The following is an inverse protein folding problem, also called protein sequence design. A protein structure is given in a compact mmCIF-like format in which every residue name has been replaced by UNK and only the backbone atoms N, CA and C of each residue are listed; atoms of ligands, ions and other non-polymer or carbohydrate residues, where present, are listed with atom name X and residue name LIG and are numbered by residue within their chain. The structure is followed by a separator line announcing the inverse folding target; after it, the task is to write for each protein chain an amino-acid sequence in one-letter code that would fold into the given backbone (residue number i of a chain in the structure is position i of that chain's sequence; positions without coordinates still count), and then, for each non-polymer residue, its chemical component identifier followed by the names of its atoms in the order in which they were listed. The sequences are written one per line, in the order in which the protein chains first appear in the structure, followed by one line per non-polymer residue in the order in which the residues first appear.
data_IF_299273049400
#
_entry.id   IF_299273049400
#
_cell.length_a   1.000
_cell.length_b   1.000
_cell.length_c   1.000
_cell.angle_alpha   90.00
_cell.angle_beta   90.00
_cell.angle_gamma   90.00
#
_symmetry.space_group_name_H-M   'P 1'
#
loop_
_entity.id
_entity.type
_entity.pdbx_description
1 polymer ?
#
# COMPACT_ATOMS: atom_id res chain seq x y z
N UNK A 1 39.52 -24.48 -20.23
CA UNK A 1 39.16 -22.60 -20.27
C UNK A 1 38.66 -22.02 -18.75
N UNK A 2 39.41 -21.48 -18.18
CA UNK A 2 39.01 -21.08 -16.89
C UNK A 2 38.53 -19.67 -17.44
N UNK A 3 37.13 -19.12 -17.23
CA UNK A 3 36.61 -18.14 -17.55
C UNK A 3 36.07 -17.93 -16.04
N UNK A 4 36.94 -16.50 -15.72
CA UNK A 4 36.78 -15.64 -14.57
C UNK A 4 35.46 -15.50 -14.83
N UNK A 5 34.29 -16.39 -13.70
CA UNK A 5 33.49 -15.55 -13.13
C UNK A 5 32.85 -14.15 -12.26
N UNK A 6 34.69 -13.95 -12.14
CA UNK A 6 34.26 -12.83 -11.06
C UNK A 6 33.98 -11.09 -11.33
N UNK A 7 33.74 -10.91 -12.45
CA UNK A 7 33.12 -10.13 -13.28
C UNK A 7 31.27 -9.67 -13.64
N UNK A 8 30.68 -11.14 -13.25
CA UNK A 8 29.47 -11.03 -13.82
C UNK A 8 28.21 -10.55 -12.48
N UNK A 9 28.28 -10.73 -11.05
CA UNK A 9 27.52 -10.55 -10.40
C UNK A 9 27.24 -8.74 -9.98
N UNK A 10 26.75 -8.58 -10.83
CA UNK A 10 25.86 -7.17 -10.77
C UNK A 10 24.64 -7.83 -10.05
N UNK A 11 24.47 -8.35 -8.64
CA UNK A 11 23.50 -7.80 -7.36
C UNK A 11 22.21 -7.24 -8.40
N UNK A 12 21.92 -7.80 -9.24
CA UNK A 12 20.92 -7.20 -9.35
C UNK A 12 19.63 -6.50 -8.68
N UNK A 13 19.49 -5.16 -8.95
CA UNK A 13 18.74 -4.09 -7.76
C UNK A 13 17.37 -5.11 -8.15
N UNK A 14 16.37 -4.91 -7.07
CA UNK A 14 14.97 -5.45 -7.02
C UNK A 14 14.64 -3.93 -7.45
N UNK A 15 14.09 -4.26 -8.76
CA UNK A 15 12.87 -3.25 -9.19
C UNK A 15 11.65 -3.15 -8.51
N UNK A 16 11.27 -2.24 -7.95
CA UNK A 16 10.22 -1.96 -6.52
C UNK A 16 9.10 -0.74 -7.48
N UNK A 17 8.11 -0.99 -7.48
CA UNK A 17 7.14 -0.20 -7.87
C UNK A 17 6.77 0.47 -6.75
N UNK A 18 6.26 1.63 -6.72
CA UNK A 18 5.72 2.61 -5.11
C UNK A 18 4.81 3.45 -5.64
N UNK A 19 3.91 3.15 -4.89
CA UNK A 19 2.24 3.81 -5.08
C UNK A 19 1.80 4.83 -3.68
N UNK A 20 1.58 5.67 -3.55
CA UNK A 20 1.12 6.12 -2.33
C UNK A 20 -0.19 7.03 -3.10
N UNK A 21 -1.33 6.63 -2.39
CA UNK A 21 -2.75 7.56 -2.67
C UNK A 21 -2.28 8.84 -1.31
N UNK A 22 -2.33 9.99 -2.19
CA UNK A 22 -1.84 10.78 -1.23
C UNK A 22 -3.56 11.11 -0.39
N UNK A 23 -5.07 11.09 -0.94
CA UNK A 23 -5.94 11.00 -0.11
C UNK A 23 -5.94 9.94 0.94
N UNK A 24 -5.64 9.03 0.95
CA UNK A 24 -6.18 7.66 1.80
C UNK A 24 -5.54 8.07 3.23
N UNK A 25 -7.14 7.39 4.12
CA UNK A 25 -6.79 7.60 5.46
C UNK A 25 -7.71 8.90 5.99
N UNK A 26 -8.36 9.88 4.58
CA UNK A 26 -8.88 10.89 5.45
C UNK A 26 -10.22 11.20 5.95
N UNK A 27 -11.04 9.68 5.31
CA UNK A 27 -12.55 9.69 5.26
C UNK A 27 -12.47 9.30 6.74
N UNK A 28 -12.20 7.65 7.17
CA UNK A 28 -12.10 7.49 8.66
C UNK A 28 -12.13 8.33 9.88
N UNK A 29 -11.17 9.22 9.89
CA UNK A 29 -10.93 9.97 11.23
C UNK A 29 -12.11 11.02 11.26
N UNK A 30 -12.77 11.36 10.05
CA UNK A 30 -13.88 12.37 10.67
C UNK A 30 -15.23 11.75 10.42
N UNK A 31 -14.97 10.30 10.73
CA UNK A 31 -16.14 9.56 10.97
C UNK A 31 -17.38 9.71 9.69
N UNK A 32 -16.90 10.13 8.70
CA UNK A 32 -17.43 9.91 7.10
C UNK A 32 -17.24 8.77 6.68
N UNK A 33 -18.14 8.26 5.97
CA UNK A 33 -18.53 7.28 5.58
C UNK A 33 -17.90 6.49 4.37
N UNK A 34 -16.61 6.42 4.04
CA UNK A 34 -15.62 6.64 3.53
C UNK A 34 -14.89 7.95 2.83
N UNK A 35 -13.58 7.25 1.95
CA UNK A 35 -12.99 8.57 1.67
C UNK A 35 -12.98 9.24 -0.18
N UNK A 36 -14.18 8.29 -0.45
CA UNK A 36 -14.02 8.47 -1.99
C UNK A 36 -15.01 9.54 -2.64
N UNK A 37 -14.77 10.11 -3.44
CA UNK A 37 -15.73 11.58 -3.45
C UNK A 37 -14.82 13.14 -3.63
N UNK A 38 -14.66 13.36 -4.27
CA UNK A 38 -14.18 14.64 -3.95
C UNK A 38 -14.40 15.58 -3.27
N UNK A 39 -16.25 15.81 -3.23
CA UNK A 39 -17.03 16.35 -1.71
C UNK A 39 -16.34 15.72 -0.64
N UNK A 40 -16.19 14.73 -0.14
CA UNK A 40 -16.41 14.08 0.93
C UNK A 40 -14.67 14.15 0.90
N UNK A 41 -13.71 14.32 0.19
CA UNK A 41 -12.43 14.50 0.28
C UNK A 41 -11.79 16.23 1.11
N UNK A 42 -12.86 16.96 0.28
CA UNK A 42 -12.79 18.70 0.47
C UNK A 42 -13.54 18.86 1.53
N UNK A 43 -14.64 17.86 2.37
CA UNK A 43 -15.10 18.06 3.53
C UNK A 43 -14.00 17.60 4.56
N UNK A 44 -13.56 16.53 4.06
CA UNK A 44 -13.07 16.13 5.05
C UNK A 44 -11.41 16.60 5.84
N UNK A 45 -10.47 17.51 4.50
CA UNK A 45 -10.12 18.49 4.89
C UNK A 45 -10.12 19.72 5.16
N UNK A 46 -11.41 20.58 4.98
CA UNK A 46 -11.80 21.15 5.84
C UNK A 46 -12.38 21.10 7.44
N UNK A 47 -12.34 19.86 7.61
CA UNK A 47 -12.60 19.31 9.19
C UNK A 47 -11.26 18.71 10.05
N UNK A 48 -9.96 19.68 9.27
CA UNK A 48 -8.64 18.97 9.93
C UNK A 48 -8.12 17.57 9.51
N UNK A 49 -8.79 17.06 9.10
CA UNK A 49 -8.28 15.70 8.15
C UNK A 49 -6.76 15.79 7.91
N UNK A 50 -6.07 14.86 8.63
CA UNK A 50 -4.54 14.82 7.67
C UNK A 50 -4.65 12.96 7.33
N UNK A 51 -4.28 12.76 6.09
CA UNK A 51 -3.50 11.96 5.13
C UNK A 51 -2.63 10.89 5.57
N UNK A 52 -2.86 9.90 5.87
CA UNK A 52 -1.90 8.87 6.84
C UNK A 52 -1.12 7.99 5.86
N UNK A 53 -1.20 7.98 4.62
CA UNK A 53 -0.77 6.83 3.73
C UNK A 53 1.07 7.82 3.28
N UNK A 54 1.31 9.20 4.13
CA UNK A 54 2.35 9.12 3.42
C UNK A 54 3.28 8.62 4.64
N UNK A 55 2.64 9.53 5.99
CA UNK A 55 3.68 8.60 7.21
C UNK A 55 3.94 7.13 7.07
N UNK A 56 2.11 6.41 6.94
CA UNK A 56 2.69 5.08 6.89
C UNK A 56 3.09 4.24 6.26
N UNK A 57 3.48 5.20 4.58
CA UNK A 57 4.10 4.27 3.69
C UNK A 57 5.82 4.69 3.95
N UNK A 58 5.92 5.43 5.03
CA UNK A 58 7.58 6.11 5.18
C UNK A 58 7.89 4.83 6.46
N UNK A 59 6.77 4.53 7.43
CA UNK A 59 7.49 3.63 8.05
C UNK A 59 7.57 2.04 7.38
N UNK A 60 7.24 1.98 6.79
CA UNK A 60 7.24 1.00 5.64
C UNK A 60 8.55 0.71 5.31
N UNK A 61 9.21 2.42 4.23
CA UNK A 61 10.30 2.02 3.79
C UNK A 61 11.27 2.39 4.63
N UNK A 62 11.17 2.25 5.81
CA UNK A 62 12.65 2.88 6.84
C UNK A 62 12.73 1.48 7.05
N UNK A 63 12.12 0.93 7.50
CA UNK A 63 12.61 -0.93 7.16
C UNK A 63 14.03 -1.22 6.47
N UNK A 64 13.72 -0.77 5.06
CA UNK A 64 14.88 -1.46 4.02
C UNK A 64 15.43 -0.03 3.91
N UNK A 65 15.61 1.02 4.11
CA UNK A 65 16.64 2.08 3.84
C UNK A 65 17.92 1.48 4.68
N UNK A 66 18.10 0.58 5.46
CA UNK A 66 19.25 0.03 5.48
C UNK A 66 20.11 -0.66 4.22
N UNK A 67 19.45 -1.15 3.41
CA UNK A 67 19.58 -2.37 1.99
C UNK A 67 19.24 -1.14 0.93
N UNK A 68 18.78 0.02 1.18
CA UNK A 68 18.32 0.82 -0.23
C UNK A 68 19.23 0.78 -1.21
N UNK A 69 20.17 0.92 -1.54
CA UNK A 69 21.41 0.18 -2.35
C UNK A 69 20.91 -1.14 -3.41
N UNK A 70 20.13 -2.11 -2.70
CA UNK A 70 19.46 -3.07 -3.41
C UNK A 70 18.47 -2.68 -4.19
N UNK A 71 17.54 -1.45 -3.98
CA UNK A 71 16.10 -1.66 -4.21
C UNK A 71 16.43 -0.51 -5.35
N UNK A 72 15.72 0.05 -6.53
CA UNK A 72 15.42 0.51 -7.25
C UNK A 72 13.92 0.38 -7.33
N UNK A 73 13.47 2.46 -6.73
CA UNK A 73 11.90 2.44 -6.98
C UNK A 73 11.53 2.98 -8.44
N UNK A 74 10.59 2.77 -8.77
CA UNK A 74 9.41 3.62 -9.52
C UNK A 74 8.67 3.92 -9.14
N UNK A 75 8.14 5.23 -9.44
CA UNK A 75 7.21 6.08 -8.63
C UNK A 75 6.51 6.99 -9.41
N UNK A 76 5.15 7.65 -9.37
CA UNK A 76 5.02 8.52 -9.62
C UNK A 76 5.29 10.26 -9.11
N UNK A 77 5.36 11.48 -9.63
CA UNK A 77 5.45 12.48 -9.28
C UNK A 77 4.78 12.78 -7.94
N UNK A 78 5.88 14.29 -7.34
CA UNK A 78 5.10 14.26 -6.17
C UNK A 78 4.61 13.31 -5.23
N UNK A 79 3.53 13.63 -4.11
CA UNK A 79 2.88 13.16 -2.74
C UNK A 79 2.89 11.69 -3.37
N UNK A 80 2.59 11.08 -4.52
CA UNK A 80 2.46 9.63 -5.09
C UNK A 80 3.72 8.92 -4.73
N UNK A 81 4.82 9.60 -4.47
CA UNK A 81 5.70 8.83 -3.95
C UNK A 81 7.24 9.01 -4.17
N UNK A 82 6.82 10.37 -5.28
CA UNK A 82 8.55 10.87 -5.23
C UNK A 82 9.13 11.29 -4.08
N UNK A 83 8.19 12.74 -3.43
CA UNK A 83 8.48 13.39 -2.62
C UNK A 83 9.31 12.56 -0.92
N UNK A 84 8.64 11.19 -0.82
CA UNK A 84 9.16 9.69 0.08
C UNK A 84 10.18 9.73 -0.63
N UNK A 85 10.60 9.57 -1.51
CA UNK A 85 11.61 8.50 -1.79
C UNK A 85 12.88 9.09 -1.77
N UNK A 86 12.81 10.29 -2.21
CA UNK A 86 14.01 11.46 -2.40
C UNK A 86 14.14 11.91 -0.74
N UNK A 87 13.10 12.35 -0.05
CA UNK A 87 13.04 12.35 1.63
C UNK A 87 14.42 11.02 2.05
N UNK A 88 13.66 10.08 2.05
CA UNK A 88 14.42 8.94 2.48
C UNK A 88 16.20 8.34 1.50
N UNK A 89 16.17 8.90 0.76
CA UNK A 89 17.36 8.86 0.06
C UNK A 89 17.37 7.67 -0.70
N UNK A 90 16.18 7.38 -1.46
CA UNK A 90 16.17 6.06 -2.64
C UNK A 90 16.72 6.63 -3.97
N UNK A 91 17.47 5.59 -4.34
CA UNK A 91 17.19 5.86 -6.00
C UNK A 91 16.35 5.57 -6.68
N UNK A 92 15.34 6.40 -7.43
CA UNK A 92 14.12 6.24 -7.58
C UNK A 92 14.01 6.79 -9.50
N UNK A 93 12.96 6.70 -9.91
CA UNK A 93 12.64 7.01 -11.28
C UNK A 93 11.26 7.06 -11.35
N UNK A 94 10.74 8.94 -11.86
CA UNK A 94 9.41 8.87 -11.93
C UNK A 94 8.80 8.66 -13.30
N UNK A 95 7.78 7.34 -13.24
CA UNK A 95 7.35 7.29 -14.33
C UNK A 95 6.26 7.38 -14.87
N UNK A 96 5.29 8.25 -14.19
CA UNK A 96 4.47 8.74 -14.59
C UNK A 96 4.38 10.58 -14.14
N UNK A 97 3.69 11.30 -14.21
CA UNK A 97 3.45 12.72 -14.31
C UNK A 97 1.76 12.37 -13.20
N UNK A 98 1.97 13.49 -12.00
CA UNK A 98 0.58 13.26 -11.69
C UNK A 98 0.16 14.81 -10.96
N UNK A 99 -0.80 15.42 -10.92
CA UNK A 99 -0.79 16.40 -10.08
C UNK A 99 -0.49 16.50 -8.97
N UNK A 100 0.24 17.71 -8.11
CA UNK A 100 0.56 17.90 -6.50
C UNK A 100 -0.43 17.89 -5.79
N UNK A 101 -1.27 18.42 -5.84
CA UNK A 101 -2.29 18.76 -5.14
C UNK A 101 -3.77 18.14 -5.09
N UNK A 102 -4.14 17.75 -6.16
CA UNK A 102 -5.32 16.72 -6.27
C UNK A 102 -5.34 15.45 -7.44
N UNK A 103 -5.07 14.29 -6.79
CA UNK A 103 -4.85 13.01 -7.13
C UNK A 103 -6.07 11.91 -7.14
N UNK A 104 -6.67 11.60 -8.13
CA UNK A 104 -7.41 11.00 -8.71
C UNK A 104 -7.43 9.43 -8.83
N UNK A 105 -8.85 8.68 -8.86
CA UNK A 105 -8.48 7.34 -9.03
C UNK A 105 -7.13 7.05 -10.36
N UNK A 106 -7.67 7.74 -11.37
CA UNK A 106 -6.89 7.37 -12.75
C UNK A 106 -5.16 7.94 -12.89
N UNK A 107 -5.23 8.56 -11.80
CA UNK A 107 -3.62 8.87 -11.53
C UNK A 107 -2.80 7.72 -11.06
N UNK A 108 -3.80 7.09 -9.78
CA UNK A 108 -2.96 5.39 -9.20
C UNK A 108 -2.81 4.69 -10.66
N UNK A 109 -3.97 4.61 -11.25
CA UNK A 109 -4.34 3.67 -12.23
C UNK A 109 -2.95 3.75 -13.46
N UNK A 110 -2.67 4.67 -13.73
CA UNK A 110 -2.13 5.26 -14.74
C UNK A 110 -0.50 5.05 -14.12
N UNK A 111 -0.27 5.23 -12.58
CA UNK A 111 1.13 5.13 -11.77
C UNK A 111 1.47 3.60 -12.34
N UNK A 112 0.65 2.72 -11.60
CA UNK A 112 0.42 1.41 -11.66
C UNK A 112 1.09 0.68 -13.07
N UNK A 113 0.46 0.77 -14.25
CA UNK A 113 0.33 0.57 -15.42
C UNK A 113 1.76 0.95 -15.76
N UNK A 114 2.35 2.24 -15.46
CA UNK A 114 3.68 2.73 -16.00
C UNK A 114 4.55 2.12 -15.34
N UNK A 115 4.62 1.40 -14.04
CA UNK A 115 4.99 0.87 -13.49
C UNK A 115 5.31 -0.44 -13.78
N UNK A 116 4.47 -1.22 -13.95
CA UNK A 116 4.30 -2.14 -14.47
C UNK A 116 5.25 -2.47 -16.02
N UNK A 117 5.15 -1.21 -16.79
CA UNK A 117 5.76 -1.24 -18.41
C UNK A 117 7.08 -1.31 -18.10
N UNK A 118 7.92 -1.05 -16.60
CA UNK A 118 9.23 -0.37 -16.32
C UNK A 118 9.74 -2.38 -15.83
N UNK A 119 8.63 -3.28 -16.07
CA UNK A 119 9.25 -4.49 -15.38
C UNK A 119 9.65 -4.58 -14.19
N UNK A 120 8.53 -3.44 -13.18
CA UNK A 120 8.98 -4.60 -11.84
C UNK A 120 8.86 -5.91 -11.18
N UNK A 121 9.53 -6.17 -10.29
CA UNK A 121 9.38 -7.28 -9.71
C UNK A 121 8.71 -7.74 -8.24
N UNK A 122 8.02 -6.26 -7.80
CA UNK A 122 6.97 -6.12 -7.01
C UNK A 122 6.95 -4.54 -6.64
N UNK A 123 5.20 -4.77 -6.43
CA UNK A 123 4.76 -3.68 -6.65
C UNK A 123 4.25 -3.23 -4.77
N UNK A 124 4.35 -2.13 -3.82
CA UNK A 124 4.28 -1.97 -2.76
C UNK A 124 3.30 -0.39 -3.02
N UNK A 125 2.13 -0.75 -1.85
CA UNK A 125 1.25 0.61 -2.18
C UNK A 125 0.48 0.83 -1.16
N UNK A 126 0.27 2.14 -0.72
CA UNK A 126 -0.53 2.64 0.63
C UNK A 126 -1.58 2.97 0.13
N UNK A 127 -2.89 2.71 0.68
CA UNK A 127 -4.12 3.06 0.55
C UNK A 127 -4.51 2.31 1.35
N UNK A 128 -6.46 2.59 0.68
CA UNK A 128 -7.38 1.59 1.37
C UNK A 128 -8.12 1.26 0.79
N UNK A 129 -9.35 -0.02 0.28
CA UNK A 129 -10.05 -0.81 -0.69
C UNK A 129 -10.25 -0.37 -1.95
N UNK A 130 -10.61 0.86 -1.43
CA UNK A 130 -10.57 1.54 -3.21
C UNK A 130 -9.22 1.68 -4.22
N UNK A 131 -8.37 2.38 -3.24
CA UNK A 131 -7.03 1.96 -3.47
C UNK A 131 -6.35 0.41 -4.48
N UNK A 132 -6.73 -0.26 -3.54
CA UNK A 132 -6.28 -1.83 -3.91
C UNK A 132 -7.22 -2.13 -5.42
N UNK A 133 -8.60 -1.62 -5.36
CA UNK A 133 -9.54 -2.15 -6.36
C UNK A 133 -8.62 -1.60 -7.61
N UNK A 134 -8.35 -0.06 -7.34
CA UNK A 134 -7.76 0.72 -8.23
C UNK A 134 -6.28 0.16 -9.20
N UNK A 135 -5.71 -0.53 -8.37
CA UNK A 135 -4.68 -1.33 -8.95
C UNK A 135 -4.71 -2.50 -9.47
N UNK A 136 -5.55 -3.54 -8.70
CA UNK A 136 -6.43 -4.60 -8.88
C UNK A 136 -7.04 -3.99 -11.09
N UNK A 137 -7.69 -2.66 -11.01
CA UNK A 137 -8.58 -2.69 -12.65
C UNK A 137 -7.15 -2.34 -13.29
N UNK A 138 -5.87 -1.61 -12.90
CA UNK A 138 -5.04 -1.05 -13.42
C UNK A 138 -3.88 -2.32 -14.06
N UNK A 139 -3.87 -3.36 -13.32
CA UNK A 139 -2.93 -4.75 -13.37
C UNK A 139 -3.45 -5.60 -14.58
N UNK A 140 -4.94 -5.70 -14.42
CA UNK A 140 -5.26 -6.42 -15.41
C UNK A 140 -5.58 -5.52 -16.98
N UNK A 141 -5.33 -4.37 -17.03
CA UNK A 141 -4.85 -3.69 -18.50
C UNK A 141 -3.67 -4.35 -19.11
N UNK A 142 -2.19 -4.67 -18.24
CA UNK A 142 -1.17 -5.21 -18.79
C UNK A 142 -0.73 -5.95 -19.19
N UNK A 143 -0.49 -5.75 -20.57
CA UNK A 143 -0.09 -6.97 -21.71
C UNK A 143 0.95 -8.15 -21.31
N UNK A 144 1.29 -7.35 -20.07
CA UNK A 144 2.67 -8.76 -19.85
C UNK A 144 1.60 -9.83 -19.03
N UNK A 145 2.72 -11.12 -19.56
CA UNK A 145 2.70 -12.37 -18.93
C UNK A 145 2.80 -12.73 -17.52
N UNK A 146 3.29 -11.57 -16.90
CA UNK A 146 3.23 -11.84 -15.21
C UNK A 146 3.18 -10.57 -14.93
N UNK A 147 1.68 -10.59 -13.78
CA UNK A 147 1.62 -9.35 -12.84
C UNK A 147 2.66 -9.17 -11.85
N UNK A 148 3.34 -8.39 -11.82
CA UNK A 148 4.11 -8.27 -10.17
C UNK A 148 3.42 -8.70 -9.13
N UNK A 149 3.54 -9.23 -8.30
CA UNK A 149 3.20 -9.40 -6.44
C UNK A 149 2.96 -8.44 -5.87
N UNK A 150 2.08 -8.39 -5.68
CA UNK A 150 1.52 -6.93 -4.26
C UNK A 150 2.13 -6.57 -2.99
N UNK A 151 1.97 -6.02 -2.32
CA UNK A 151 2.15 -5.49 -0.77
C UNK A 151 1.60 -4.14 -0.96
N UNK A 152 0.03 -4.48 0.58
CA UNK A 152 -0.67 -3.33 0.53
C UNK A 152 -0.37 -2.69 1.63
N UNK A 153 -0.13 -1.34 2.04
CA UNK A 153 0.00 -1.10 3.36
C UNK A 153 -1.15 0.12 3.83
N UNK A 154 -1.24 -0.73 5.01
CA UNK A 154 -2.91 0.13 5.26
C UNK A 154 -2.79 1.46 5.73
N UNK A 155 -3.67 2.39 4.71
CA UNK A 155 -3.43 3.85 5.04
C UNK A 155 -4.80 4.34 6.30
N UNK A 156 -5.76 3.21 6.17
CA UNK A 156 -6.91 3.47 7.25
C UNK A 156 -6.98 2.10 8.47
N UNK A 157 -8.39 2.28 8.93
CA UNK A 157 -9.17 1.18 10.00
C UNK A 157 -10.16 0.59 8.93
N UNK A 158 -10.56 0.87 7.95
CA UNK A 158 -11.66 0.14 7.38
C UNK A 158 -11.19 -0.97 6.03
N UNK A 159 -9.94 -2.28 6.34
CA UNK A 159 -9.54 -2.64 4.98
C UNK A 159 -10.35 -3.85 5.07
N UNK A 160 -11.09 -4.12 4.26
CA UNK A 160 -11.58 -6.07 4.16
C UNK A 160 -10.85 -6.66 2.54
N UNK A 161 -10.05 -5.89 1.79
CA UNK A 161 -9.20 -6.62 1.17
C UNK A 161 -7.64 -7.51 1.81
N UNK A 162 -7.75 -8.81 1.84
CA UNK A 162 -6.11 -9.39 2.51
C UNK A 162 -4.99 -9.35 1.69
N UNK A 163 -4.75 -7.71 0.55
CA UNK A 163 -3.53 -7.91 -0.10
C UNK A 163 -3.25 -6.87 0.55
N UNK A 164 -3.27 -6.62 1.91
CA UNK A 164 -2.68 -5.82 3.36
C UNK A 164 -1.93 -6.16 4.12
N UNK A 165 -0.86 -5.56 4.18
CA UNK A 165 0.27 -6.01 5.39
C UNK A 165 -0.80 -5.80 6.92
N UNK A 166 -0.10 -6.50 7.67
CA UNK A 166 -1.11 -6.69 8.84
C UNK A 166 -0.96 -5.10 9.96
N UNK A 167 0.36 -4.74 9.31
CA UNK A 167 1.01 -3.52 9.73
C UNK A 167 1.53 -2.46 8.79
N UNK A 168 2.12 -0.98 8.98
CA UNK A 168 2.60 -0.72 7.80
C UNK A 168 4.30 -1.03 8.24
N UNK A 169 4.80 -1.68 9.27
CA UNK A 169 5.46 -2.28 9.64
C UNK A 169 6.37 -3.26 9.13
N UNK A 170 4.99 -4.50 9.46
CA UNK A 170 4.97 -5.52 8.79
C UNK A 170 4.74 -5.75 7.08
N UNK A 171 4.18 -4.85 6.65
CA UNK A 171 4.90 -4.29 4.88
C UNK A 171 6.39 -4.26 4.90
N UNK A 172 7.13 -3.20 5.06
CA UNK A 172 8.43 -2.68 5.45
C UNK A 172 9.26 -4.17 5.99
N UNK A 173 8.94 -5.01 7.24
CA UNK A 173 9.49 -5.95 6.99
C UNK A 173 9.51 -7.34 6.06
N UNK A 174 8.66 -7.36 5.71
CA UNK A 174 8.06 -8.14 4.39
C UNK A 174 9.20 -8.05 3.35
N UNK A 175 9.12 -6.92 2.73
CA UNK A 175 9.68 -6.07 2.27
C UNK A 175 11.27 -6.17 2.20
N UNK A 176 11.70 -6.38 3.57
CA UNK A 176 12.89 -6.19 4.08
C UNK A 176 13.84 -7.64 3.81
N UNK A 177 12.65 -8.77 3.88
CA UNK A 177 13.14 -10.26 3.51
C UNK A 177 13.52 -10.43 1.91
N UNK A 178 12.36 -9.70 1.78
CA UNK A 178 12.16 -10.12 -0.31
C UNK A 178 13.54 -9.92 -0.41
N UNK A 179 13.90 -8.14 -0.28
CA UNK A 179 15.28 -7.76 -1.07
C UNK A 179 16.48 -8.52 -0.51
N UNK A 180 16.60 -9.18 0.89
CA UNK A 180 17.57 -9.88 1.46
C UNK A 180 17.95 -11.21 0.75
N UNK A 181 16.64 -11.97 -0.45
CA UNK A 181 16.70 -12.84 -0.84
C UNK A 181 15.94 -14.11 -0.66
N UNK A 182 15.19 -13.77 0.46
CA UNK A 182 14.58 -14.81 1.47
C UNK A 182 13.56 -15.12 0.31
N UNK A 183 13.19 -16.27 -0.07
CA UNK A 183 12.24 -16.91 -0.87
C UNK A 183 11.24 -17.35 -0.65
N UNK A 184 10.10 -16.64 -1.01
CA UNK A 184 8.71 -16.56 -0.42
C UNK A 184 7.83 -17.15 -1.31
N UNK A 185 6.36 -18.08 -1.13
CA UNK A 185 5.88 -18.06 -1.82
C UNK A 185 4.86 -17.38 -2.15
N UNK A 186 4.15 -16.90 -3.31
CA UNK A 186 2.67 -16.32 -3.44
C UNK A 186 1.98 -16.95 -3.33
N UNK A 187 0.71 -15.96 -2.93
CA UNK A 187 -0.47 -16.74 -2.92
C UNK A 187 -2.06 -15.43 -3.06
N UNK A 188 -2.96 -16.02 -3.50
CA UNK A 188 -4.07 -15.15 -4.09
C UNK A 188 -4.73 -14.80 -2.93
N UNK A 189 -4.99 -13.34 -2.94
CA UNK A 189 -5.43 -12.44 -2.12
C UNK A 189 -6.59 -11.22 -2.71
N UNK A 190 -7.36 -11.47 -2.11
CA UNK A 190 -8.80 -11.19 -2.59
C UNK A 190 -9.24 -9.69 -2.23
N UNK A 191 -9.48 -8.88 -3.36
CA UNK A 191 -9.47 -7.18 -3.95
C UNK A 191 -11.20 -7.48 -3.20
N UNK A 192 -11.31 -6.63 -1.92
CA UNK A 192 -12.60 -6.77 -1.58
C UNK A 192 -13.02 -4.84 -1.45
N UNK A 193 -14.27 -4.06 -1.86
CA UNK A 193 -14.50 -2.95 -1.53
C UNK A 193 -16.07 -2.95 -1.14
N UNK A 194 -16.58 -1.75 -1.05
CA UNK A 194 -17.73 -1.61 0.35
C UNK A 194 -18.51 -1.19 -1.44
N UNK A 195 -19.85 -1.41 -1.57
CA UNK A 195 -20.90 -1.03 -2.31
C UNK A 195 -21.34 0.66 -1.69
N UNK A 196 -20.62 1.65 -2.22
CA UNK A 196 -20.75 3.15 -1.28
C UNK A 196 -22.28 3.15 -2.18
N UNK A 197 -22.73 3.16 -3.07
CA UNK A 197 -24.09 3.39 -3.11
C UNK A 197 -24.94 2.34 -2.34
N UNK A 198 -25.31 1.37 -1.87
CA UNK A 198 -25.29 0.97 -0.90
C UNK A 198 -25.26 1.36 0.37
N UNK A 199 -23.80 1.42 1.19
CA UNK A 199 -23.36 2.01 2.31
C UNK A 199 -24.07 3.28 2.53
N UNK A 200 -24.20 4.27 1.00
CA UNK A 200 -25.03 5.75 1.59
C UNK A 200 -26.70 5.13 1.72
N UNK A 201 -27.26 4.54 0.94
CA UNK A 201 -28.32 3.66 1.68
C UNK A 201 -28.30 2.75 2.97
N UNK A 202 -27.53 2.91 3.57
CA UNK A 202 -27.09 2.77 5.04
C UNK A 202 -27.01 0.97 5.36
N UNK A 203 -26.77 0.21 3.86
CA UNK A 203 -26.33 -1.40 4.26
C UNK A 203 -24.97 -1.44 3.45
N UNK A 204 -24.49 -2.04 4.46
CA UNK A 204 -23.29 -2.58 4.11
C UNK A 204 -22.90 -3.60 3.62
N UNK A 205 -22.49 -3.43 2.16
CA UNK A 205 -22.29 -4.73 1.32
C UNK A 205 -21.07 -4.80 0.85
N UNK A 206 -20.04 -5.76 0.86
CA UNK A 206 -18.67 -6.07 0.53
C UNK A 206 -18.27 -6.45 -0.93
N UNK A 207 -18.06 -6.10 -1.79
CA UNK A 207 -18.02 -6.54 -3.20
C UNK A 207 -16.86 -7.42 -3.72
N UNK A 208 -16.82 -8.63 -4.10
CA UNK A 208 -15.18 -9.02 -4.83
C UNK A 208 -14.82 -8.63 -5.84
N UNK A 209 -13.99 -7.67 -6.17
CA UNK A 209 -12.92 -7.51 -7.59
C UNK A 209 -12.13 -8.21 -8.38
N UNK A 210 -11.45 -9.44 -7.34
CA UNK A 210 -10.75 -10.14 -7.84
C UNK A 210 -9.83 -10.64 -6.87
N UNK A 211 -8.39 -11.04 -7.36
CA UNK A 211 -7.50 -11.98 -6.45
C UNK A 211 -6.23 -10.65 -7.48
N UNK A 212 -5.18 -10.66 -6.50
CA UNK A 212 -3.72 -10.18 -6.66
C UNK A 212 -2.77 -11.07 -5.85
N UNK A 213 -1.89 -11.58 -6.46
CA UNK A 213 -0.59 -12.09 -5.99
C UNK A 213 0.06 -11.23 -4.58
N UNK A 214 0.07 -12.06 -3.42
CA UNK A 214 0.91 -11.37 -2.64
C UNK A 214 1.93 -12.56 -1.87
N UNK A 215 3.15 -12.00 -1.08
CA UNK A 215 3.87 -12.98 -0.64
C UNK A 215 2.93 -13.42 0.54
N UNK A 216 2.84 -15.11 0.43
CA UNK A 216 2.16 -15.76 1.54
C UNK A 216 3.21 -15.99 2.56
N UNK A 217 3.02 -15.05 3.44
CA UNK A 217 3.83 -15.00 4.89
C UNK A 217 2.33 -14.53 5.45
N UNK A 218 2.19 -15.09 6.75
CA UNK A 218 0.84 -15.20 7.19
C UNK A 218 1.32 -14.68 8.43
N UNK A 219 1.89 -14.10 8.83
CA UNK A 219 2.53 -13.31 9.78
C UNK A 219 2.73 -11.87 9.48
N UNK A 220 2.71 -11.37 8.45
CA UNK A 220 3.08 -10.18 7.72
C UNK A 220 1.82 -9.58 7.17
N UNK A 221 1.05 -10.56 6.37
CA UNK A 221 -0.26 -10.23 5.38
C UNK A 221 -1.74 -10.58 6.59
N UNK A 222 -2.48 -9.72 5.83
CA UNK A 222 -3.76 -10.13 6.77
C UNK A 222 -4.18 -11.60 6.16
N UNK A 223 -4.91 -12.35 7.45
CA UNK A 223 -5.60 -13.78 7.18
C UNK A 223 -6.31 -13.75 5.51
N UNK A 224 -5.65 -14.82 4.51
CA UNK A 224 -6.34 -14.91 3.04
C UNK A 224 -7.64 -15.97 3.70
N UNK A 225 -7.92 -16.31 5.21
CA UNK A 225 -9.06 -17.42 5.38
C UNK A 225 -10.22 -16.42 5.50
N UNK A 226 -11.16 -16.36 4.89
CA UNK A 226 -12.39 -16.05 5.09
C UNK A 226 -12.96 -16.48 6.48
N UNK A 227 -13.78 -15.84 7.40
CA UNK A 227 -14.39 -16.60 8.65
C UNK A 227 -14.04 -16.31 9.68
N UNK A 228 -14.47 -15.15 10.20
CA UNK A 228 -15.28 -15.25 11.64
C UNK A 228 -14.68 -15.35 13.44
N UNK A 229 -13.74 -15.41 13.60
CA UNK A 229 -12.86 -15.61 15.07
C UNK A 229 -11.56 -14.66 14.77
N UNK A 230 -10.96 -14.02 14.03
CA UNK A 230 -9.45 -13.44 14.19
C UNK A 230 -9.60 -12.02 13.47
N UNK A 231 -11.01 -11.83 13.14
CA UNK A 231 -11.05 -10.42 13.00
C UNK A 231 -11.25 -9.72 14.60
N UNK A 232 -12.14 -10.16 15.73
CA UNK A 232 -11.97 -9.16 16.94
C UNK A 232 -10.91 -9.13 16.98
N UNK A 233 -9.41 -9.98 17.04
CA UNK A 233 -8.03 -9.50 17.38
C UNK A 233 -7.76 -8.47 16.40
N UNK A 234 -7.71 -8.71 15.73
CA UNK A 234 -7.35 -7.49 14.31
C UNK A 234 -8.05 -6.10 14.66
N UNK A 235 -9.13 -6.42 14.26
CA UNK A 235 -10.56 -4.65 14.90
C UNK A 235 -9.66 -4.41 16.32
N UNK A 236 -9.34 -5.16 17.21
CA UNK A 236 -9.02 -4.68 18.51
C UNK A 236 -7.06 -3.94 18.69
N UNK A 237 -6.84 -4.56 17.66
CA UNK A 237 -5.20 -4.12 16.92
C UNK A 237 -5.21 -3.00 16.42
N UNK A 238 -6.10 -2.72 15.48
CA UNK A 238 -6.75 -1.58 14.63
C UNK A 238 -7.41 -0.72 15.69
N UNK A 239 -7.87 -0.84 16.28
CA UNK A 239 -8.53 0.28 17.54
C UNK A 239 -7.34 0.61 18.23
N UNK A 240 -6.50 -0.16 18.61
CA UNK A 240 -5.44 -0.36 19.98
C UNK A 240 -4.47 0.99 19.18
N UNK A 241 -4.30 1.18 17.54
CA UNK A 241 -3.31 1.17 16.73
C UNK A 241 -4.20 2.94 17.16
N UNK A 242 -5.44 3.13 16.34
CA UNK A 242 -6.01 3.89 16.26
C UNK A 242 -6.02 4.97 17.96
N UNK A 243 -6.04 4.23 19.12
CA UNK A 243 -5.99 5.01 20.02
C UNK A 243 -4.05 5.65 20.39
N UNK A 244 -3.35 4.88 19.73
CA UNK A 244 -2.23 5.39 20.39
C UNK A 244 -2.17 6.24 19.49
N UNK A 245 -2.35 6.53 17.69
CA UNK A 245 -2.21 7.65 17.29
C UNK A 245 -2.69 9.28 17.20
N UNK A 246 -3.78 8.95 18.38
CA UNK A 246 -4.45 10.46 18.97
C UNK A 246 -3.85 10.44 20.64
N UNK A 247 -2.79 9.57 20.73
CA UNK A 247 -2.72 9.72 22.50
C UNK A 247 -1.91 11.29 22.20
N UNK A 248 -1.81 12.10 22.99
CA UNK A 248 -0.74 13.39 23.17
C UNK A 248 0.37 12.96 23.80
N UNK A 249 1.82 13.11 23.46
CA UNK A 249 2.64 12.95 24.47
C UNK A 249 2.79 13.92 25.39
N UNK A 250 3.32 13.09 26.28
CA UNK A 250 3.33 14.05 27.76
C UNK A 250 1.79 13.46 28.60
N UNK A 251 1.34 12.95 28.05
CA UNK A 251 -0.25 12.32 29.00
C UNK A 251 -0.46 10.90 29.74
N UNK A 252 -0.53 11.27 30.67
CA UNK A 252 -0.83 10.09 31.27
C UNK A 252 -2.50 9.15 30.89
N UNK A 253 -2.42 8.79 30.34
CA UNK A 253 -3.68 7.81 30.03
C UNK A 253 -4.02 6.47 30.65
N UNK A 254 -4.95 6.83 31.71
CA UNK A 254 -5.66 5.68 32.75
C UNK A 254 -6.44 4.54 31.60
N UNK A 255 -6.00 3.41 31.57
CA UNK A 255 -6.56 2.20 30.72
C UNK A 255 -7.21 0.77 31.96
#
# INVERSE_FOLDING_TARGET
MSLNLANSMRKQLLKLGLIINPLAGIGGRVGLKGSDGEDIQQLAMQRGAIALAQARMAQALACIVPCKEQVHIYTAAHDMGENLCQRLGFTYTVVSEAPAEHTCASDTEQAVRQCAQQGVDLLIFAGGDGTARNIYHALQQVESHTVAPVIGVPAGCKIHSSVYAVTPAHAGELLALIIKGRALSLGEASVMDIDEEAFRQGRVKARLHGYLNVPAENQFMQNMKDGGVTHEALALQDIAVGIIETMEEESVYLL
#
